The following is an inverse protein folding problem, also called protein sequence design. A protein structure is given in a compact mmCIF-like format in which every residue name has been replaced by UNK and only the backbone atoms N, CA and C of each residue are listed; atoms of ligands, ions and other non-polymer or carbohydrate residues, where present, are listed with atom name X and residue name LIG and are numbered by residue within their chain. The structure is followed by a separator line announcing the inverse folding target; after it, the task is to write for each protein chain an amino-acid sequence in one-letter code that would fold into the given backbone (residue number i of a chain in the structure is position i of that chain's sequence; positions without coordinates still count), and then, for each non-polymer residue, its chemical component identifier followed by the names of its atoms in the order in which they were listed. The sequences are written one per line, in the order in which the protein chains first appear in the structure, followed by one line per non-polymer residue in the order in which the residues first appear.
data_IF_240787169401
#
_entry.id   IF_240787169401
#
_cell.length_a   1.000
_cell.length_b   1.000
_cell.length_c   1.000
_cell.angle_alpha   90.00
_cell.angle_beta   90.00
_cell.angle_gamma   90.00
#
_symmetry.space_group_name_H-M   'P 1'
#
loop_
_entity.id
_entity.type
_entity.pdbx_description
1 polymer ?
#
# COMPACT_ATOMS: atom_id res chain seq x y z
N UNK A 1 23.16 -11.87 17.98
CA UNK A 1 24.67 -12.64 17.72
C UNK A 1 25.23 -12.90 16.43
N UNK A 2 24.18 -12.84 15.68
CA UNK A 2 24.55 -13.68 14.03
C UNK A 2 25.89 -12.51 13.51
N UNK A 3 25.25 -11.27 13.67
CA UNK A 3 26.20 -10.23 12.79
C UNK A 3 27.53 -9.45 13.95
N UNK A 4 27.33 -9.61 15.05
CA UNK A 4 28.40 -8.82 16.38
C UNK A 4 27.87 -7.32 15.81
N UNK A 5 26.98 -7.22 15.64
CA UNK A 5 26.21 -5.31 15.56
C UNK A 5 25.41 -5.00 16.66
N UNK A 6 25.83 -4.06 17.07
CA UNK A 6 24.55 -3.11 18.42
C UNK A 6 24.47 -2.61 17.55
N UNK A 7 22.45 -2.39 17.77
CA UNK A 7 22.11 -1.51 17.06
C UNK A 7 21.46 -0.27 18.22
N UNK A 8 21.65 1.57 17.60
CA UNK A 8 20.45 2.16 18.55
C UNK A 8 19.40 2.82 17.85
N UNK A 9 18.46 2.59 17.56
CA UNK A 9 17.61 2.64 17.02
C UNK A 9 17.07 4.09 17.81
N UNK A 10 16.63 5.02 16.75
CA UNK A 10 16.19 6.61 17.08
C UNK A 10 14.65 6.19 15.76
N UNK A 11 13.37 6.08 16.47
CA UNK A 11 12.21 5.77 16.03
C UNK A 11 11.48 6.98 16.22
N UNK A 12 10.36 7.52 15.19
CA UNK A 12 10.11 8.42 14.95
C UNK A 12 8.03 7.81 14.61
N UNK A 13 6.68 8.47 15.09
CA UNK A 13 5.79 7.70 14.52
C UNK A 13 5.54 8.48 13.81
N UNK A 14 5.00 7.29 13.17
CA UNK A 14 4.65 8.08 11.13
C UNK A 14 4.18 8.86 10.70
N UNK A 15 2.91 9.52 12.07
CA UNK A 15 2.00 11.22 11.54
C UNK A 15 3.43 12.04 11.61
N UNK A 16 4.30 12.01 12.25
CA UNK A 16 5.24 13.06 12.20
C UNK A 16 6.88 12.72 11.41
N UNK A 17 6.90 11.35 11.04
CA UNK A 17 8.13 11.31 10.19
C UNK A 17 8.63 11.97 9.16
N UNK A 18 7.83 12.85 7.96
CA UNK A 18 8.34 13.02 7.82
C UNK A 18 8.51 14.54 7.60
N UNK A 19 7.86 15.09 8.59
CA UNK A 19 8.64 16.61 9.18
C UNK A 19 9.94 16.27 9.71
N UNK A 20 10.02 15.33 11.22
CA UNK A 20 11.42 14.86 11.85
C UNK A 20 12.36 14.66 10.48
N UNK A 21 12.01 13.64 9.41
CA UNK A 21 13.52 13.40 8.62
C UNK A 21 13.52 14.36 7.66
N UNK A 22 12.89 15.32 7.42
CA UNK A 22 13.47 16.77 6.76
C UNK A 22 14.49 18.02 8.32
N UNK A 23 13.78 17.96 9.04
CA UNK A 23 14.55 18.39 9.76
C UNK A 23 15.63 18.10 9.99
N UNK A 24 16.18 16.37 10.21
CA UNK A 24 17.18 15.73 10.32
C UNK A 24 17.91 15.68 9.20
N UNK A 25 17.73 15.69 8.01
CA UNK A 25 18.46 15.42 6.43
C UNK A 25 19.03 17.00 6.55
N UNK A 26 18.32 17.89 6.97
CA UNK A 26 18.84 19.48 6.56
C UNK A 26 19.92 19.74 7.64
N UNK A 27 19.34 19.37 9.05
CA UNK A 27 20.31 19.73 10.03
C UNK A 27 21.52 18.91 9.91
N UNK A 28 21.46 18.01 8.90
CA UNK A 28 22.91 17.06 9.01
C UNK A 28 22.55 16.09 10.67
N UNK A 29 21.40 16.32 11.07
CA UNK A 29 21.55 14.82 12.56
C UNK A 29 21.22 13.97 12.15
N UNK A 30 21.92 13.22 11.86
CA UNK A 30 20.67 11.32 11.17
C UNK A 30 21.82 10.34 11.55
N UNK A 31 21.17 9.12 11.45
CA UNK A 31 22.19 7.78 11.78
C UNK A 31 22.93 7.21 10.88
N UNK A 32 23.18 6.33 10.70
CA UNK A 32 24.15 5.43 9.87
C UNK A 32 22.75 5.20 8.65
N UNK A 33 22.27 4.42 8.89
CA UNK A 33 20.98 3.61 8.12
C UNK A 33 19.95 4.85 8.57
N UNK A 34 18.79 4.69 7.01
CA UNK A 34 17.79 5.32 7.22
C UNK A 34 16.92 4.79 6.93
N UNK A 35 16.38 3.75 7.48
CA UNK A 35 14.89 2.93 7.27
C UNK A 35 14.07 3.44 7.39
N UNK A 36 12.88 3.82 6.37
CA UNK A 36 11.64 4.42 5.86
C UNK A 36 10.77 3.67 5.16
N UNK A 37 9.45 3.62 5.14
CA UNK A 37 8.33 3.97 4.63
C UNK A 37 7.69 5.16 4.05
N UNK A 38 7.82 5.77 3.31
CA UNK A 38 7.16 6.83 3.17
C UNK A 38 7.10 7.09 1.46
N UNK A 39 5.93 8.07 0.91
CA UNK A 39 6.36 8.00 -0.49
C UNK A 39 7.04 9.09 -1.16
N UNK A 40 8.05 9.83 -0.33
CA UNK A 40 8.85 10.63 -0.85
C UNK A 40 10.43 9.78 -0.85
N UNK A 41 10.38 8.48 -1.12
CA UNK A 41 11.81 8.36 -1.36
C UNK A 41 12.38 8.53 -2.39
N UNK A 42 11.89 8.42 -3.58
CA UNK A 42 13.17 8.79 -4.42
C UNK A 42 12.90 10.36 -4.40
N UNK A 43 12.58 11.59 -4.34
CA UNK A 43 12.38 12.64 -4.38
C UNK A 43 13.69 12.74 -3.59
N UNK A 44 14.02 12.31 -2.26
CA UNK A 44 14.69 12.12 -1.40
C UNK A 44 16.33 12.25 -1.67
N UNK A 45 15.72 10.61 -2.69
CA UNK A 45 17.65 9.88 -2.98
C UNK A 45 17.79 10.71 -4.20
N UNK A 46 16.76 11.50 -5.36
CA UNK A 46 17.31 12.09 -6.27
C UNK A 46 17.99 13.75 -5.87
N UNK A 47 17.29 13.82 -4.49
CA UNK A 47 17.77 15.34 -3.79
C UNK A 47 19.34 14.90 -2.77
N UNK A 48 19.16 14.06 -2.18
CA UNK A 48 20.06 13.65 -1.04
C UNK A 48 21.46 12.66 -1.55
N UNK A 49 21.29 12.22 -2.57
CA UNK A 49 22.62 11.01 -3.21
C UNK A 49 23.20 11.94 -3.89
N UNK A 50 22.87 12.65 -4.65
CA UNK A 50 24.37 13.65 -5.37
C UNK A 50 24.97 14.44 -4.57
N UNK A 51 24.53 14.78 -3.46
CA UNK A 51 24.67 15.85 -2.59
C UNK A 51 25.81 14.89 -1.85
N UNK A 52 25.58 13.51 -1.57
CA UNK A 52 26.99 12.88 -1.35
C UNK A 52 26.15 12.74 0.51
N UNK A 53 24.92 13.33 0.93
CA UNK A 53 24.65 12.68 2.47
C UNK A 53 23.52 11.04 2.11
N UNK A 54 23.44 10.60 1.31
CA UNK A 54 23.02 9.17 0.91
C UNK A 54 24.29 8.70 0.16
N UNK A 55 25.13 7.66 0.64
CA UNK A 55 26.21 7.40 -0.11
C UNK A 55 25.90 6.31 -1.58
N UNK A 56 26.51 6.24 -2.61
CA UNK A 56 26.82 5.46 -3.53
C UNK A 56 26.71 4.32 -3.74
N UNK A 57 25.76 3.66 -3.50
CA UNK A 57 26.07 1.93 -3.09
C UNK A 57 26.52 1.10 -4.02
N UNK A 58 26.46 1.43 -5.88
CA UNK A 58 26.84 0.37 -6.59
C UNK A 58 27.85 -0.30 -6.14
N UNK A 59 28.97 0.31 -6.38
CA UNK A 59 30.35 -0.56 -5.94
C UNK A 59 30.39 -1.37 -4.93
N UNK A 60 29.57 -1.02 -3.77
CA UNK A 60 29.13 -1.32 -2.33
C UNK A 60 28.21 -3.04 -2.78
N UNK A 61 27.54 -2.74 -3.37
CA UNK A 61 26.66 -3.73 -3.92
C UNK A 61 26.90 -4.91 -4.30
N UNK A 62 28.27 -4.34 -5.58
CA UNK A 62 28.66 -5.58 -6.76
C UNK A 62 30.06 -6.05 -5.31
N UNK A 63 30.32 -5.75 -4.67
CA UNK A 63 31.43 -6.33 -4.07
C UNK A 63 30.92 -6.56 -2.75
N UNK A 64 30.14 -6.48 -1.86
CA UNK A 64 29.56 -6.58 -1.04
C UNK A 64 28.52 -7.35 -0.36
N UNK A 65 27.36 -7.33 -1.54
CA UNK A 65 25.75 -7.25 -1.28
C UNK A 65 25.47 -8.28 -2.27
N UNK A 66 25.83 -10.20 -2.27
CA UNK A 66 25.28 -10.69 -3.22
C UNK A 66 24.05 -10.83 -3.15
N UNK A 67 23.53 -11.28 -2.28
CA UNK A 67 21.76 -11.22 -2.31
C UNK A 67 21.05 -10.08 -2.99
N UNK A 68 21.38 -8.92 -2.94
CA UNK A 68 20.74 -8.12 -3.62
C UNK A 68 21.46 -7.80 -4.80
N UNK A 69 22.47 -8.37 -5.24
CA UNK A 69 23.14 -8.34 -6.73
C UNK A 69 22.49 -9.36 -7.18
N UNK A 70 22.25 -10.76 -7.21
CA UNK A 70 21.51 -11.50 -7.41
C UNK A 70 20.10 -11.00 -7.65
N UNK A 71 19.13 -10.43 -6.82
CA UNK A 71 18.11 -10.01 -7.05
C UNK A 71 17.76 -8.60 -8.17
N UNK A 72 18.79 -7.53 -8.34
CA UNK A 72 18.82 -7.14 -9.28
C UNK A 72 18.82 -7.62 -10.52
N UNK A 73 19.79 -8.85 -10.92
CA UNK A 73 20.58 -9.57 -12.15
C UNK A 73 19.33 -10.11 -12.71
N UNK A 74 18.11 -10.76 -11.50
CA UNK A 74 17.32 -11.47 -11.82
C UNK A 74 15.77 -10.46 -12.53
N UNK A 75 16.11 -9.16 -11.77
CA UNK A 75 14.69 -8.23 -11.85
C UNK A 75 15.64 -7.65 -12.92
N UNK A 76 15.60 -6.91 -13.92
CA UNK A 76 16.18 -5.27 -14.58
C UNK A 76 15.17 -4.48 -14.20
N UNK A 77 13.97 -4.52 -13.73
CA UNK A 77 12.87 -3.57 -13.65
C UNK A 77 13.18 -2.67 -12.36
N UNK A 78 13.46 -3.74 -11.21
CA UNK A 78 13.99 -3.61 -9.97
C UNK A 78 15.47 -2.81 -10.13
N UNK A 79 16.15 -3.12 -10.72
CA UNK A 79 17.99 -2.73 -11.17
C UNK A 79 17.45 -1.35 -11.23
N UNK A 80 15.90 -1.34 -12.63
CA UNK A 80 15.97 0.34 -13.07
C UNK A 80 15.35 1.06 -12.27
N UNK A 81 14.57 0.59 -11.06
CA UNK A 81 13.76 1.51 -10.38
C UNK A 81 14.78 2.21 -9.40
N UNK A 82 15.91 1.17 -8.40
CA UNK A 82 16.68 1.39 -8.18
C UNK A 82 17.81 2.46 -8.26
N UNK A 83 17.95 2.93 -9.84
CA UNK A 83 19.15 3.53 -10.30
C UNK A 83 18.60 5.09 -10.56
N UNK A 84 19.60 5.68 -10.08
CA UNK A 84 18.54 7.53 -9.97
C UNK A 84 19.13 7.72 -11.13
N UNK A 85 18.99 9.37 -11.59
CA UNK A 85 19.08 9.82 -12.80
C UNK A 85 20.40 10.32 -13.22
N UNK A 86 21.03 10.07 -12.21
CA UNK A 86 23.00 10.20 -12.49
C UNK A 86 23.12 8.59 -12.55
N UNK A 87 22.81 7.84 -12.62
CA UNK A 87 23.46 6.11 -12.73
C UNK A 87 23.66 5.45 -12.04
N UNK A 88 23.53 6.05 -10.68
CA UNK A 88 23.91 5.61 -8.98
C UNK A 88 22.66 4.70 -8.40
N UNK A 89 22.99 4.16 -7.69
CA UNK A 89 22.12 3.55 -6.77
C UNK A 89 22.54 3.55 -5.17
N UNK A 90 21.32 4.99 -4.70
CA UNK A 90 21.77 5.45 -2.94
C UNK A 90 20.68 4.55 -2.39
N UNK A 91 19.75 4.19 -3.03
CA UNK A 91 18.69 3.53 -2.11
C UNK A 91 18.41 2.31 -2.17
N UNK A 92 18.21 1.37 -1.70
CA UNK A 92 17.65 0.19 -1.43
C UNK A 92 16.18 -0.37 -1.44
N UNK A 93 15.35 -1.21 -2.22
CA UNK A 93 14.17 -1.03 -2.87
C UNK A 93 13.49 -1.93 -1.72
N UNK A 94 12.23 -1.92 -0.78
CA UNK A 94 11.79 -3.11 -0.31
C UNK A 94 11.09 -4.04 -1.97
N UNK A 95 11.04 -5.16 -2.15
CA UNK A 95 10.43 -6.20 -2.73
C UNK A 95 9.47 -6.73 -2.56
N UNK A 96 8.61 -7.38 -2.80
CA UNK A 96 7.44 -8.13 -3.02
C UNK A 96 7.84 -9.63 -3.06
N UNK A 97 7.93 -10.34 -2.99
CA UNK A 97 8.11 -11.75 -3.56
C UNK A 97 7.00 -13.18 -3.94
N UNK A 98 5.65 -12.20 -3.04
CA UNK A 98 4.14 -13.39 -2.82
C UNK A 98 3.52 -12.74 -3.62
N UNK A 99 2.69 -13.27 -4.15
CA UNK A 99 1.64 -12.71 -5.11
C UNK A 99 0.48 -12.51 -4.74
N UNK A 100 0.79 -13.07 -2.64
CA UNK A 100 -0.67 -12.36 -1.99
C UNK A 100 -0.19 -10.96 -1.01
N UNK A 101 0.17 -9.87 -2.14
CA UNK A 101 0.70 -8.79 -1.29
C UNK A 101 -1.25 -8.18 -1.40
N UNK A 102 -1.79 -8.13 -1.08
CA UNK A 102 -2.99 -7.72 -0.98
C UNK A 102 -3.13 -6.71 -1.46
N UNK A 103 -3.74 -6.75 -3.12
CA UNK A 103 -4.69 -5.62 -4.04
C UNK A 103 -5.30 -4.65 -2.52
N UNK A 104 -5.25 -3.76 -2.70
CA UNK A 104 -6.18 -2.61 -1.63
C UNK A 104 -7.23 -2.84 -2.23
N UNK A 105 -8.11 -4.02 -1.50
CA UNK A 105 -9.56 -4.38 -1.87
C UNK A 105 -10.28 -3.32 -0.64
N UNK A 106 -11.43 -3.45 -1.54
CA UNK A 106 -12.48 -3.08 -0.35
C UNK A 106 -13.13 -4.67 0.06
N UNK A 107 -13.40 -4.29 1.70
CA UNK A 107 -14.30 -4.67 2.45
C UNK A 107 -15.13 -4.58 2.92
N UNK A 108 -16.54 -5.92 3.47
CA UNK A 108 -17.65 -5.90 3.54
C UNK A 108 -18.25 -6.91 4.85
N UNK A 109 -18.94 -6.40 5.79
CA UNK A 109 -19.51 -7.33 6.63
C UNK A 109 -20.42 -8.55 6.12
N UNK A 110 -20.17 -9.60 6.13
CA UNK A 110 -20.85 -10.82 5.98
C UNK A 110 -21.96 -10.76 6.88
N UNK A 111 -21.81 -10.53 8.04
CA UNK A 111 -23.03 -10.16 9.01
C UNK A 111 -24.19 -8.93 8.16
N UNK A 112 -23.87 -7.92 7.64
CA UNK A 112 -24.30 -7.24 7.19
C UNK A 112 -25.68 -7.36 6.33
N UNK A 113 -24.84 -8.30 5.39
CA UNK A 113 -25.28 -8.75 4.28
C UNK A 113 -26.49 -10.17 4.82
N UNK A 114 -26.10 -10.74 5.79
CA UNK A 114 -27.35 -11.41 5.99
C UNK A 114 -28.42 -10.98 6.72
N UNK A 115 -28.20 -9.91 7.82
CA UNK A 115 -29.14 -8.93 8.26
C UNK A 115 -30.52 -8.44 7.24
N UNK A 116 -29.56 -8.03 5.61
CA UNK A 116 -30.54 -7.39 5.09
C UNK A 116 -31.12 -8.24 3.99
N UNK A 117 -30.51 -9.56 4.09
CA UNK A 117 -30.73 -10.50 3.30
C UNK A 117 -30.54 -10.94 2.18
N UNK A 118 -29.01 -10.46 1.99
CA UNK A 118 -28.37 -10.10 0.28
C UNK A 118 -27.50 -11.64 1.04
N UNK A 119 -27.87 -13.03 -0.12
CA UNK A 119 -27.09 -13.32 -0.51
C UNK A 119 -25.59 -13.75 -1.15
N UNK A 120 -25.49 -12.72 -2.30
CA UNK A 120 -24.90 -13.21 -2.89
C UNK A 120 -23.84 -11.83 -3.33
N UNK A 121 -22.65 -11.86 -2.81
CA UNK A 121 -21.79 -11.06 -3.51
C UNK A 121 -21.30 -10.18 -4.57
N UNK A 122 -22.13 -8.53 -5.03
CA UNK A 122 -21.93 -7.91 -5.75
C UNK A 122 -20.83 -8.00 -6.51
N UNK A 123 -20.99 -8.49 -7.94
CA UNK A 123 -20.22 -8.40 -9.21
C UNK A 123 -20.50 -7.17 -9.97
N UNK A 124 -21.04 -6.67 -9.92
CA UNK A 124 -21.32 -5.14 -10.62
C UNK A 124 -21.50 -3.64 -9.96
N UNK A 125 -21.28 -2.84 -10.06
CA UNK A 125 -21.26 -1.71 -9.60
C UNK A 125 -22.93 -1.42 -9.24
N UNK A 126 -23.69 -1.94 -10.32
CA UNK A 126 -25.35 -1.57 -10.04
C UNK A 126 -25.68 -2.53 -8.71
N UNK A 127 -25.13 -3.96 -8.28
CA UNK A 127 -25.09 -4.69 -7.63
C UNK A 127 -24.68 -3.96 -6.28
N UNK A 128 -23.56 -3.54 -6.01
CA UNK A 128 -23.06 -2.81 -4.97
C UNK A 128 -23.58 -2.24 -4.77
N UNK A 129 -24.52 -1.26 -5.13
CA UNK A 129 -24.95 0.10 -5.19
C UNK A 129 -26.36 -0.68 -4.31
N UNK A 130 -27.39 -1.60 -5.27
CA UNK A 130 -28.28 -2.20 -4.35
C UNK A 130 -27.85 -2.58 -2.75
N UNK A 131 -26.57 -3.30 -2.79
CA UNK A 131 -26.23 -3.08 -1.12
C UNK A 131 -26.09 -2.60 -0.64
N UNK A 132 -25.39 -1.32 -0.94
CA UNK A 132 -25.34 0.04 -0.15
C UNK A 132 -27.02 0.82 0.57
N UNK A 133 -27.62 0.72 -0.40
CA UNK A 133 -29.03 1.32 -0.45
C UNK A 133 -29.68 0.29 0.93
N UNK A 134 -29.47 -1.34 0.49
CA UNK A 134 -30.30 -1.57 1.58
C UNK A 134 -29.43 -1.79 2.81
N UNK A 135 -27.79 -1.58 3.25
CA UNK A 135 -27.54 -1.45 4.30
C UNK A 135 -27.84 -0.22 4.57
N UNK A 136 -28.32 1.29 4.42
CA UNK A 136 -28.81 2.59 4.52
C UNK A 136 -30.11 2.18 5.18
N UNK A 137 -31.00 1.71 4.54
CA UNK A 137 -32.25 1.59 4.46
C UNK A 137 -32.65 0.71 5.55
N UNK A 138 -32.03 -0.20 5.83
CA UNK A 138 -32.17 -1.29 7.24
C UNK A 138 -31.28 -1.18 8.52
N UNK A 139 -32.02 -2.09 9.33
CA UNK A 139 -30.98 -2.31 10.66
C UNK A 139 -29.71 -3.33 10.75
N UNK A 140 -28.87 -2.44 9.25
CA UNK A 140 -27.90 -3.89 9.15
C UNK A 140 -26.92 -3.98 10.08
N UNK A 141 -26.36 -3.72 10.99
CA UNK A 141 -25.77 -4.01 12.10
C UNK A 141 -26.00 -4.44 12.88
N UNK A 142 -27.34 -4.61 12.81
CA UNK A 142 -28.49 -5.76 14.10
C UNK A 142 -28.61 -4.57 15.26
N UNK A 143 -28.33 -3.66 15.32
CA UNK A 143 -28.27 -2.40 16.95
C UNK A 143 -29.30 -2.06 17.45
N UNK A 144 -30.24 -2.38 16.49
CA UNK A 144 -31.90 -1.74 16.89
C UNK A 144 -32.00 -0.30 16.09
N UNK A 145 -30.92 0.00 15.30
CA UNK A 145 -30.93 2.25 15.34
C UNK A 145 -30.45 1.75 13.95
N UNK A 146 -31.62 1.70 12.80
CA UNK A 146 -31.45 2.03 11.30
C UNK A 146 -31.25 3.21 10.81
N UNK A 147 -31.08 4.09 11.79
CA UNK A 147 -30.17 5.38 11.59
C UNK A 147 -28.59 5.63 11.56
N UNK A 148 -27.66 4.85 12.25
CA UNK A 148 -26.86 5.04 12.48
C UNK A 148 -25.52 4.33 11.78
N UNK A 149 -26.12 3.65 10.48
CA UNK A 149 -25.35 2.94 9.43
C UNK A 149 -24.51 3.98 8.22
N UNK A 150 -23.35 3.67 8.47
CA UNK A 150 -22.39 3.91 7.58
C UNK A 150 -22.21 2.94 6.33
N UNK A 151 -22.54 3.33 5.29
CA UNK A 151 -22.97 1.83 3.88
C UNK A 151 -21.31 2.08 3.40
N UNK A 152 -20.80 2.88 3.13
CA UNK A 152 -19.67 2.70 2.67
C UNK A 152 -18.37 3.78 3.17
N UNK A 153 -17.31 3.63 3.83
CA UNK A 153 -16.49 4.73 4.33
C UNK A 153 -15.29 4.71 3.98
N UNK A 154 -14.08 4.98 3.48
CA UNK A 154 -13.38 5.05 3.24
C UNK A 154 -12.07 6.65 3.30
N UNK A 155 -10.67 6.50 3.32
CA UNK A 155 -10.20 7.91 3.20
C UNK A 155 -9.84 8.36 1.90
N UNK A 156 -10.19 9.59 1.85
CA UNK A 156 -9.85 9.74 0.45
C UNK A 156 -10.12 9.50 -0.79
N UNK A 157 -9.86 9.63 -2.05
CA UNK A 157 -10.06 8.45 -3.18
C UNK A 157 -8.74 6.95 -3.03
N UNK A 158 -8.36 6.94 -2.11
CA UNK A 158 -7.30 5.86 -1.71
C UNK A 158 -7.83 4.48 -1.94
N UNK A 159 -7.37 3.32 -1.71
CA UNK A 159 -7.36 2.08 -2.44
C UNK A 159 -8.68 1.84 -2.66
N UNK A 160 -10.30 1.08 -1.81
CA UNK A 160 -11.21 0.82 -2.94
C UNK A 160 -11.64 1.59 -3.62
N UNK A 161 -11.59 2.74 -3.80
CA UNK A 161 -12.05 3.87 -4.79
C UNK A 161 -11.15 3.52 -6.43
N UNK A 162 -9.76 4.04 -5.74
CA UNK A 162 -8.55 4.25 -6.69
C UNK A 162 -8.51 2.87 -7.42
N UNK A 163 -8.16 1.69 -6.77
CA UNK A 163 -8.06 0.66 -7.07
C UNK A 163 -8.75 -0.62 -7.52
N UNK A 164 -10.59 0.11 -7.31
CA UNK A 164 -11.27 -1.09 -7.49
C UNK A 164 -12.48 -0.73 -7.96
N UNK A 165 -13.02 0.61 -7.71
CA UNK A 165 -14.55 1.01 -7.91
C UNK A 165 -14.00 2.35 -9.85
N UNK A 166 -12.69 3.02 -9.31
CA UNK A 166 -12.29 3.65 -11.15
C UNK A 166 -11.97 2.38 -12.22
N UNK A 167 -11.17 1.37 -11.95
CA UNK A 167 -11.01 0.25 -12.90
C UNK A 167 -12.62 -0.39 -13.09
N UNK A 168 -13.36 -0.43 -12.40
CA UNK A 168 -14.78 -1.08 -13.11
C UNK A 168 -15.20 -0.22 -13.74
N UNK A 169 -15.07 0.60 -14.38
CA UNK A 169 -15.73 1.92 -14.90
C UNK A 169 -14.79 2.16 -16.34
N UNK A 170 -13.18 2.24 -15.96
CA UNK A 170 -12.19 2.53 -16.80
C UNK A 170 -11.76 1.26 -17.89
N UNK A 171 -11.79 0.09 -17.25
CA UNK A 171 -10.63 -0.78 -17.48
C UNK A 171 -9.35 -0.95 -16.91
N UNK A 172 -8.74 0.23 -16.87
CA UNK A 172 -7.22 0.82 -16.40
C UNK A 172 -7.05 0.20 -14.68
N UNK A 173 -5.78 -0.48 -14.82
CA UNK A 173 -5.84 -1.48 -13.11
C UNK A 173 -5.05 -0.05 -12.56
N UNK A 174 -4.78 0.95 -12.46
CA UNK A 174 -4.35 2.23 -11.79
C UNK A 174 -5.56 3.55 -12.23
N UNK A 175 -6.50 3.35 -11.15
CA UNK A 175 -7.36 4.16 -11.66
C UNK A 175 -7.41 6.17 -11.53
N UNK A 176 -6.02 6.34 -11.01
CA UNK A 176 -5.71 8.08 -10.64
C UNK A 176 -4.59 8.47 -11.15
N UNK A 177 -3.99 7.21 -12.28
CA UNK A 177 -2.24 7.58 -12.32
C UNK A 177 -2.34 6.97 -14.38
N UNK A 178 -1.09 6.92 -14.64
CA UNK A 178 -0.74 6.47 -15.94
C UNK A 178 -0.80 4.93 -16.05
N UNK A 179 -1.71 4.48 -17.01
CA UNK A 179 -1.88 3.05 -17.40
C UNK A 179 -1.13 2.95 -18.99
N UNK A 180 -0.45 1.82 -19.40
CA UNK A 180 -0.30 1.30 -20.51
C UNK A 180 -1.87 0.20 -20.92
N UNK A 181 -2.26 0.79 -22.34
CA UNK A 181 -3.08 -0.15 -22.81
C UNK A 181 -2.42 -0.86 -23.76
N UNK A 182 -3.50 -1.72 -24.44
CA UNK A 182 -3.18 -3.25 -24.44
C UNK A 182 -2.23 -3.55 -25.84
N UNK A 183 -1.92 -1.64 -26.90
CA UNK A 183 -0.94 -1.54 -27.95
C UNK A 183 0.12 -0.68 -27.39
N UNK A 184 0.28 -0.70 -26.15
CA UNK A 184 1.19 -0.02 -24.96
C UNK A 184 1.66 1.65 -25.24
N UNK A 185 0.49 1.80 -25.68
CA UNK A 185 -0.16 3.39 -25.24
C UNK A 185 0.15 4.18 -23.88
N UNK A 186 0.97 5.15 -23.60
CA UNK A 186 0.14 5.58 -22.12
C UNK A 186 -1.45 6.29 -22.11
N UNK A 187 -1.73 6.00 -21.29
CA UNK A 187 -3.15 6.51 -21.19
C UNK A 187 -3.40 7.21 -19.62
N UNK A 188 -3.55 8.24 -18.82
CA UNK A 188 -4.19 8.60 -18.07
C UNK A 188 -5.75 8.52 -17.80
N UNK A 189 -5.81 7.47 -16.97
CA UNK A 189 -6.90 7.41 -16.29
C UNK A 189 -8.33 8.29 -16.08
N UNK A 190 -7.65 9.44 -15.31
CA UNK A 190 -9.04 10.72 -15.42
C UNK A 190 -8.99 11.25 -16.07
N UNK A 191 -8.72 11.34 -17.58
CA UNK A 191 -8.43 12.20 -18.86
C UNK A 191 -9.88 11.08 -19.69
N UNK A 192 -10.15 9.87 -19.34
CA UNK A 192 -10.98 9.06 -20.09
C UNK A 192 -12.66 9.67 -19.98
N UNK A 193 -13.20 9.39 -20.97
CA UNK A 193 -15.23 9.36 -20.60
C UNK A 193 -15.14 8.59 -19.84
N UNK A 194 -14.83 7.10 -19.69
CA UNK A 194 -15.42 6.09 -18.56
C UNK A 194 -14.67 6.94 -17.56
N UNK A 195 -13.98 7.49 -16.69
CA UNK A 195 -13.17 8.08 -15.56
C UNK A 195 -14.62 9.36 -15.00
N UNK A 196 -14.83 9.70 -16.55
CA UNK A 196 -16.56 10.97 -16.11
C UNK A 196 -17.84 10.09 -15.34
N UNK A 197 -17.87 8.58 -16.08
CA UNK A 197 -18.87 7.67 -15.37
C UNK A 197 -18.72 7.52 -14.44
N UNK A 198 -17.61 7.35 -13.92
CA UNK A 198 -17.40 6.82 -12.18
C UNK A 198 -17.68 8.44 -11.56
N UNK A 199 -17.27 9.60 -11.65
CA UNK A 199 -17.46 10.73 -10.91
C UNK A 199 -19.05 10.44 -10.80
N UNK A 200 -19.83 10.44 -12.01
CA UNK A 200 -21.34 10.47 -12.21
C UNK A 200 -21.87 9.35 -10.80
N UNK A 201 -21.39 8.33 -10.99
CA UNK A 201 -21.89 6.93 -9.81
C UNK A 201 -20.98 7.87 -8.34
N UNK A 202 -20.00 7.69 -8.30
CA UNK A 202 -19.58 8.41 -7.13
C UNK A 202 -20.18 9.46 -6.02
N UNK A 203 -20.81 10.35 -7.15
CA UNK A 203 -21.47 11.68 -6.57
C UNK A 203 -22.76 11.01 -6.07
N UNK A 204 -23.34 9.69 -6.64
CA UNK A 204 -24.88 9.44 -6.62
C UNK A 204 -24.54 8.55 -5.63
N UNK A 205 -23.70 7.87 -5.00
CA UNK A 205 -23.30 7.14 -3.87
C UNK A 205 -23.24 8.20 -2.73
N UNK A 206 -22.71 9.76 -2.76
CA UNK A 206 -22.43 10.82 -1.93
C UNK A 206 -23.65 11.55 -1.58
N UNK A 207 -24.37 11.99 -2.42
CA UNK A 207 -25.41 12.81 -2.97
C UNK A 207 -26.88 12.07 -2.04
N UNK A 208 -27.04 10.60 -2.07
CA UNK A 208 -27.28 9.66 -1.05
C UNK A 208 -27.52 9.29 -0.30
N UNK A 209 -26.32 10.03 0.33
CA UNK A 209 -25.55 9.01 1.77
C UNK A 209 -24.91 7.78 1.54
N UNK A 210 -24.71 7.00 0.39
CA UNK A 210 -24.09 6.04 0.34
C UNK A 210 -22.82 5.88 1.06
N UNK A 211 -22.21 6.63 0.43
CA UNK A 211 -20.97 7.29 0.63
C UNK A 211 -20.50 8.21 2.36
N UNK A 212 -20.00 7.78 3.12
CA UNK A 212 -19.40 8.50 4.20
C UNK A 212 -19.33 10.28 3.98
N UNK A 213 -20.27 10.84 4.50
CA UNK A 213 -19.60 12.42 4.10
C UNK A 213 -18.40 13.02 4.54
N UNK A 214 -17.89 12.67 5.21
CA UNK A 214 -16.42 13.09 6.17
C UNK A 214 -15.29 12.24 5.29
N UNK A 215 -15.62 11.42 4.45
CA UNK A 215 -14.56 10.81 3.92
C UNK A 215 -13.34 11.29 3.08
N UNK A 216 -13.82 12.85 2.81
CA UNK A 216 -12.60 13.55 2.14
C UNK A 216 -11.80 14.14 3.30
N UNK A 217 -12.33 14.13 4.58
CA UNK A 217 -11.43 15.35 5.16
C UNK A 217 -11.31 14.34 6.78
N UNK A 218 -11.61 13.28 6.90
CA UNK A 218 -11.70 12.14 7.75
C UNK A 218 -9.56 11.79 8.13
N UNK A 219 -9.34 11.96 9.53
CA UNK A 219 -7.81 11.22 9.50
C UNK A 219 -8.18 9.19 9.19
N UNK A 220 -7.40 8.71 9.37
CA UNK A 220 -6.99 7.34 9.32
C UNK A 220 -7.31 6.60 10.69
N UNK A 221 -7.29 7.99 11.93
CA UNK A 221 -7.93 7.44 13.13
C UNK A 221 -9.28 7.19 13.43
N UNK A 222 -10.19 8.22 12.81
CA UNK A 222 -11.29 8.65 12.38
C UNK A 222 -11.88 7.35 11.66
N UNK A 223 -11.53 7.31 10.85
CA UNK A 223 -12.04 6.02 9.58
C UNK A 223 -11.89 4.71 10.32
N UNK A 224 -10.97 4.67 11.04
CA UNK A 224 -10.74 3.06 11.94
C UNK A 224 -11.24 2.68 13.41
N UNK A 225 -11.83 4.41 13.82
CA UNK A 225 -12.75 3.72 14.81
C UNK A 225 -14.37 3.53 14.57
N UNK A 226 -14.79 4.08 13.13
CA UNK A 226 -15.81 3.84 12.66
C UNK A 226 -15.71 2.31 12.07
N UNK A 227 -14.63 1.63 11.55
CA UNK A 227 -14.61 0.60 11.41
C UNK A 227 -14.89 -0.42 12.55
N UNK A 228 -13.67 -0.36 13.51
CA UNK A 228 -13.63 -1.35 14.56
C UNK A 228 -14.84 -1.40 15.60
N UNK A 229 -15.86 -0.17 15.62
CA UNK A 229 -17.27 0.07 16.21
C UNK A 229 -18.31 -0.68 15.15
N UNK A 230 -18.12 -1.46 13.90
CA UNK A 230 -18.98 -2.22 13.37
C UNK A 230 -20.24 -1.32 12.34
N UNK A 231 -20.05 0.62 12.41
CA UNK A 231 -20.95 1.04 11.87
C UNK A 231 -20.78 1.36 10.67
N UNK A 232 -19.74 0.38 9.88
CA UNK A 232 -19.59 0.31 8.59
C UNK A 232 -19.98 -0.81 7.54
N UNK A 233 -20.68 -1.21 6.46
CA UNK A 233 -21.07 -1.81 6.07
C UNK A 233 -19.34 -2.39 4.98
N UNK A 234 -19.13 -1.55 4.20
CA UNK A 234 -18.25 -1.69 3.10
C UNK A 234 -17.07 -0.50 3.98
N UNK A 235 -15.87 -0.82 3.66
CA UNK A 235 -14.82 -0.06 3.94
C UNK A 235 -13.66 -0.42 3.22
N UNK A 236 -12.68 0.67 3.18
CA UNK A 236 -11.22 0.73 2.16
C UNK A 236 -10.15 0.26 3.68
N UNK A 237 -9.41 -0.64 2.63
CA UNK A 237 -8.52 -1.07 3.77
C UNK A 237 -7.61 -2.19 4.03
N UNK A 238 -6.86 -2.27 5.03
CA UNK A 238 -6.97 -3.52 5.26
C UNK A 238 -7.35 -4.02 6.61
N UNK A 239 -7.90 -5.84 6.52
CA UNK A 239 -8.66 -6.20 7.61
C UNK A 239 -7.72 -6.23 9.12
N UNK A 240 -6.53 -6.17 8.99
CA UNK A 240 -5.64 -6.23 9.70
C UNK A 240 -6.06 -5.07 10.80
N UNK A 241 -6.39 -4.10 10.41
CA UNK A 241 -6.91 -3.23 11.39
C UNK A 241 -8.05 -3.40 12.60
N UNK A 242 -8.52 -4.58 12.27
CA UNK A 242 -9.90 -5.12 13.16
C UNK A 242 -9.15 -5.83 14.34
N UNK A 243 -9.80 -6.17 15.17
CA UNK A 243 -9.66 -7.83 16.16
C UNK A 243 -9.38 -8.94 15.44
N UNK A 244 -8.80 -9.43 15.13
CA UNK A 244 -9.35 -11.35 14.70
C UNK A 244 -9.95 -11.52 14.88
N UNK A 245 -10.89 -11.46 15.84
CA UNK A 245 -12.22 -12.18 15.87
C UNK A 245 -13.46 -11.50 14.74
N UNK A 246 -13.52 -10.37 14.88
CA UNK A 246 -13.87 -9.52 13.84
C UNK A 246 -13.36 -9.50 12.35
N UNK A 247 -12.10 -9.68 12.07
CA UNK A 247 -11.93 -10.11 10.83
C UNK A 247 -12.42 -11.45 9.86
N UNK A 248 -12.52 -11.91 11.17
CA UNK A 248 -13.10 -13.28 10.04
C UNK A 248 -14.20 -13.70 9.80
N UNK A 249 -14.87 -12.35 10.16
CA UNK A 249 -16.27 -11.83 9.32
C UNK A 249 -16.64 -10.83 8.59
N UNK A 250 -14.93 -10.65 7.53
CA UNK A 250 -15.08 -9.51 6.72
C UNK A 250 -14.68 -10.44 5.07
N UNK A 251 -15.44 -10.10 4.50
CA UNK A 251 -15.38 -10.87 3.14
C UNK A 251 -14.50 -9.23 2.33
N UNK A 252 -14.07 -9.92 1.34
CA UNK A 252 -13.64 -8.58 -0.11
C UNK A 252 -14.07 -8.52 -0.44
N UNK A 253 -14.02 -7.41 -1.44
CA UNK A 253 -15.15 -7.37 -2.51
C UNK A 253 -14.22 -7.66 -3.70
N UNK A 254 -14.59 -8.39 -4.30
CA UNK A 254 -14.41 -8.85 -5.87
C UNK A 254 -14.38 -7.45 -7.04
N UNK A 255 -13.05 -7.70 -7.78
CA UNK A 255 -13.41 -6.79 -9.07
C UNK A 255 -14.72 -6.94 -9.71
N UNK A 256 -14.90 -5.40 -9.65
CA UNK A 256 -16.51 -5.19 -10.58
C UNK A 256 -16.41 -5.12 -11.84
N UNK A 257 -17.29 -4.93 -12.42
CA UNK A 257 -17.63 -4.69 -14.08
C UNK A 257 -18.40 -3.61 -13.86
N UNK A 258 -19.15 -2.77 -14.80
CA UNK A 258 -20.16 -1.46 -14.94
C UNK A 258 -20.42 -1.53 -16.26
N UNK A 259 -21.57 -0.29 -16.43
CA UNK A 259 -21.81 -0.26 -17.61
C UNK A 259 -21.00 -0.13 -19.53
N UNK A 260 -19.65 1.04 -18.47
CA UNK A 260 -19.06 1.06 -19.44
C UNK A 260 -17.96 0.10 -19.57
N UNK A 261 -17.37 -0.77 -19.00
CA UNK A 261 -16.75 -1.43 -18.83
C UNK A 261 -17.18 -3.36 -18.37
N UNK A 262 -17.50 -3.89 -19.18
CA UNK A 262 -17.94 -6.02 -18.40
C UNK A 262 -16.39 -6.32 -18.43
N UNK A 263 -14.83 -5.97 -18.36
CA UNK A 263 -14.06 -6.83 -17.43
C UNK A 263 -13.68 -6.70 -16.47
N UNK A 264 -13.33 -7.58 -15.65
CA UNK A 264 -12.61 -7.61 -13.99
C UNK A 264 -11.33 -7.17 -14.52
N UNK A 265 -11.24 -5.49 -13.79
CA UNK A 265 -9.86 -5.46 -13.54
C UNK A 265 -9.20 -5.58 -12.28
N UNK A 266 -8.27 -6.01 -11.71
CA UNK A 266 -7.46 -5.86 -10.65
C UNK A 266 -5.86 -5.16 -11.01
N UNK A 267 -5.66 -4.18 -9.62
CA UNK A 267 -4.26 -3.74 -10.20
C UNK A 267 -3.69 -4.97 -9.45
N UNK A 268 -2.57 -4.94 -10.51
CA UNK A 268 -1.43 -5.79 -9.76
C UNK A 268 -1.07 -4.79 -8.29
N UNK A 269 -0.62 -5.90 -7.52
CA UNK A 269 0.10 -5.74 -6.15
C UNK A 269 1.92 -4.73 -6.99
N UNK A 270 1.56 -3.82 -6.46
CA UNK A 270 2.87 -2.58 -6.48
C UNK A 270 4.06 -3.72 -6.06
N UNK A 271 4.92 -4.39 -6.20
CA UNK A 271 5.73 -5.20 -5.85
C UNK A 271 6.91 -4.91 -5.92
N UNK A 272 7.33 -3.59 -5.63
CA UNK A 272 8.64 -2.73 -5.70
C UNK A 272 8.38 -1.42 -4.84
N UNK A 273 8.73 -1.15 -3.85
CA UNK A 273 9.30 0.17 -3.27
C UNK A 273 10.33 0.63 -3.23
N UNK A 274 10.65 1.66 -4.26
CA UNK A 274 12.19 1.81 -4.28
C UNK A 274 12.78 3.25 -2.85
N UNK A 275 13.72 3.04 -2.47
CA UNK A 275 14.27 4.01 -1.41
C UNK A 275 13.58 3.24 -0.31
N UNK A 276 14.05 2.48 0.69
CA UNK A 276 13.44 1.82 1.81
C UNK A 276 14.66 2.53 2.66
N UNK A 277 15.62 1.93 2.39
CA UNK A 277 17.08 1.92 3.38
C UNK A 277 18.25 2.83 2.60
N UNK A 278 18.69 3.39 3.21
CA UNK A 278 19.93 4.51 2.49
C UNK A 278 21.33 4.22 3.30
N UNK A 279 22.18 3.95 3.12
CA UNK A 279 23.31 3.97 4.51
C UNK A 279 23.86 5.49 4.08
N UNK A 280 24.28 6.45 5.14
CA UNK A 280 24.20 7.93 4.67
C UNK A 280 26.09 8.09 4.65
N UNK A 281 26.04 9.22 5.06
CA UNK A 281 27.58 9.85 4.93
C UNK A 281 27.91 9.87 6.47
N UNK A 282 27.40 9.61 7.50
CA UNK A 282 27.64 9.44 8.68
C UNK A 282 28.27 7.94 9.34
N UNK A 283 28.20 7.12 8.33
CA UNK A 283 28.17 5.79 8.29
C UNK A 283 29.80 5.42 8.36
N UNK A 284 30.71 4.90 9.50
CA UNK A 284 31.91 4.98 9.82
C UNK A 284 32.41 3.39 8.83
N UNK A 285 31.16 2.25 8.77
CA UNK A 285 31.92 1.31 8.48
C UNK A 285 30.32 0.83 7.34
N UNK A 286 30.25 1.60 6.44
CA UNK A 286 29.73 1.20 4.71
C UNK A 286 29.51 -0.25 4.29
N UNK A 287 30.78 -0.87 4.59
CA UNK A 287 30.55 -2.24 4.31
C UNK A 287 29.98 -3.77 5.33
N UNK A 288 30.21 -3.13 6.62
CA UNK A 288 29.79 -4.01 7.51
C UNK A 288 27.97 -3.21 7.29
N UNK A 289 27.66 -2.42 7.08
CA UNK A 289 26.31 -1.56 6.94
C UNK A 289 25.33 -2.42 5.56
N UNK A 290 26.19 -2.14 4.45
CA UNK A 290 25.58 -2.89 3.20
C UNK A 290 25.45 -4.29 3.55
N UNK A 291 26.20 -4.78 4.31
CA UNK A 291 26.45 -6.55 4.48
C UNK A 291 25.42 -7.17 5.33
N UNK A 292 24.83 -5.59 6.65
CA UNK A 292 23.90 -6.22 6.84
C UNK A 292 22.37 -5.95 6.26
N UNK A 293 22.42 -5.17 5.26
CA UNK A 293 21.35 -4.87 4.74
C UNK A 293 20.95 -5.68 3.73
N UNK A 294 22.22 -6.31 3.15
CA UNK A 294 22.01 -7.76 2.25
C UNK A 294 21.30 -8.71 2.43
N UNK A 295 21.18 -9.07 4.64
CA UNK A 295 20.57 -10.43 4.88
C UNK A 295 19.35 -10.45 4.74
N UNK A 296 18.70 -9.38 4.61
CA UNK A 296 17.44 -9.11 4.47
C UNK A 296 16.58 -9.09 3.00
N UNK A 297 17.22 -9.49 1.85
CA UNK A 297 17.48 -9.95 0.64
C UNK A 297 17.62 -11.41 0.52
N UNK A 298 18.24 -12.47 1.85
CA UNK A 298 18.62 -13.43 1.32
C UNK A 298 17.31 -14.46 1.36
N UNK A 299 17.44 -15.40 0.18
CA UNK A 299 15.92 -16.25 0.23
C UNK A 299 16.41 -17.54 0.96
N UNK A 300 15.62 -18.06 1.33
CA UNK A 300 15.69 -19.66 1.93
C UNK A 300 16.55 -20.19 1.83
N UNK A 301 17.33 -20.70 0.19
CA UNK A 301 18.63 -21.44 -0.36
C UNK A 301 19.93 -20.34 0.45
N UNK A 302 20.28 -19.45 0.54
CA UNK A 302 21.15 -18.59 0.62
C UNK A 302 21.03 -17.94 2.42
N UNK A 303 20.15 -18.34 3.15
CA UNK A 303 19.96 -17.93 4.04
C UNK A 303 21.00 -18.26 5.63
N UNK A 304 21.35 -17.55 6.30
CA UNK A 304 22.52 -18.01 7.06
C UNK A 304 21.82 -18.02 8.67
N UNK A 305 21.40 -19.69 8.91
CA UNK A 305 21.22 -19.91 9.93
C UNK A 305 19.72 -19.90 10.22
N UNK A 306 18.65 -20.01 8.97
CA UNK A 306 17.50 -20.30 8.91
C UNK A 306 16.87 -18.19 8.60
N UNK A 307 17.55 -17.92 8.75
CA UNK A 307 17.64 -15.96 8.66
C UNK A 307 17.18 -15.86 7.16
N UNK A 308 16.04 -15.52 6.52
CA UNK A 308 15.89 -15.46 5.33
C UNK A 308 15.06 -14.01 5.54
N UNK A 309 14.92 -13.16 4.13
CA UNK A 309 14.15 -11.92 4.36
C UNK A 309 12.51 -11.72 4.73
N UNK A 310 12.28 -12.81 4.57
CA UNK A 310 11.01 -13.40 5.25
C UNK A 310 10.75 -13.44 6.04
N UNK A 311 11.78 -13.58 6.96
CA UNK A 311 11.55 -14.12 8.54
C UNK A 311 11.82 -12.70 9.14
N UNK A 312 12.82 -11.74 8.72
CA UNK A 312 13.20 -10.43 9.07
C UNK A 312 11.97 -9.55 9.18
N UNK A 313 10.87 -9.87 8.02
CA UNK A 313 9.92 -8.42 8.30
C UNK A 313 8.94 -9.10 8.67
N UNK A 314 8.10 -10.19 8.95
CA UNK A 314 7.48 -10.90 9.34
C UNK A 314 7.32 -10.85 11.01
N UNK A 315 8.75 -11.46 11.47
CA UNK A 315 9.44 -11.46 12.58
C UNK A 315 9.00 -13.40 12.64
N UNK A 316 9.41 -13.87 14.29
CA UNK A 316 9.37 -15.50 14.34
C UNK A 316 7.98 -15.57 14.30
N UNK A 317 6.85 -16.48 13.99
CA UNK A 317 5.71 -17.16 14.25
C UNK A 317 6.01 -17.53 16.05
N UNK A 318 5.36 -16.45 17.43
CA UNK A 318 5.24 -16.67 18.22
C UNK A 318 5.80 -15.60 19.41
N UNK A 319 6.22 -14.74 19.11
CA UNK A 319 6.19 -13.45 19.73
C UNK A 319 5.48 -12.03 19.77
#
# INVERSE_FOLDING_TARGET
EITNINFEFEVSEAGTWTEQKNIALVGGEYGDIILRDDANAITDEETYGPQGVFIDLTDLIDQYAPNIKAMMDANPDVKAAMTSMDGKIYGLPYVFHTATVQGHAGFFSEEWMKNVGIDKVPETTDELYDMLVAFKEQDANGNGDPSDEIPFTCVGLTTTIRDLLIPAFTGLPDGLSFNLDDEGKVVYAPATEEYKEFLKYANKLYSEGLLDPEFSTQTAQQWQAKVTSGQCGVYSGSPTALDPSTTAQQLSLPPLTSATNDEKVVKQPFYLYPGRAFITDKCSDPVAAIRLLDMFYATEENAVEGFCGTTLFAGYEGE
#
